data_IF_915877009968
#
_entry.id   IF_915877009968
#
_cell.length_a   1.000
_cell.length_b   1.000
_cell.length_c   1.000
_cell.angle_alpha   90.00
_cell.angle_beta   90.00
_cell.angle_gamma   90.00
#
_symmetry.space_group_name_H-M   'P 1'
#
loop_
_entity.id
_entity.type
_entity.pdbx_description
1 polymer ?
#
# COMPACT_ATOMS: atom_id res chain seq x y z
N UNK A 1 -13.47 5.37 13.33
CA UNK A 1 -12.46 5.03 13.16
C UNK A 1 -12.15 5.75 11.65
N UNK A 2 -10.90 6.41 11.20
CA UNK A 2 -10.50 7.18 10.10
C UNK A 2 -9.19 7.10 9.68
N UNK A 3 -9.18 6.55 8.42
CA UNK A 3 -7.91 6.52 7.62
C UNK A 3 -7.62 7.14 6.92
N UNK A 4 -6.03 7.61 6.73
CA UNK A 4 -5.27 7.95 5.28
C UNK A 4 -4.16 7.64 5.09
N UNK A 5 -3.82 7.35 3.54
CA UNK A 5 -3.23 6.78 2.83
C UNK A 5 -2.18 8.15 2.42
N UNK A 6 -0.98 7.61 2.79
CA UNK A 6 0.17 8.99 1.80
C UNK A 6 0.80 7.78 0.98
N UNK A 7 0.49 8.51 -0.55
CA UNK A 7 1.23 7.61 -1.45
C UNK A 7 2.37 8.45 -1.50
N UNK A 8 3.66 7.46 -1.85
CA UNK A 8 4.82 8.10 -2.35
C UNK A 8 6.16 7.09 -3.13
N UNK A 9 5.54 7.28 -4.86
CA UNK A 9 6.23 6.76 -5.37
C UNK A 9 5.53 6.74 -6.99
N UNK A 10 5.92 6.00 -7.50
CA UNK A 10 5.35 5.52 -8.35
C UNK A 10 3.90 4.79 -8.89
N UNK A 11 3.62 4.52 -10.26
CA UNK A 11 1.98 4.11 -10.48
C UNK A 11 1.63 2.96 -9.73
N UNK A 12 2.46 2.16 -9.46
CA UNK A 12 2.52 0.36 -8.69
C UNK A 12 2.00 1.20 -6.98
N UNK A 13 2.50 1.96 -6.53
CA UNK A 13 2.09 2.82 -5.02
C UNK A 13 0.94 2.90 -5.32
N UNK A 14 0.36 3.68 -6.19
CA UNK A 14 -1.21 4.13 -6.82
C UNK A 14 -2.05 3.39 -6.80
N UNK A 15 -1.83 2.30 -7.12
CA UNK A 15 -2.32 1.04 -7.71
C UNK A 15 -2.18 0.18 -5.92
N UNK A 16 -1.34 -0.48 -5.32
CA UNK A 16 -1.26 -0.96 -4.03
C UNK A 16 -1.96 0.29 -3.10
N UNK A 17 -1.66 1.51 -3.25
CA UNK A 17 -2.73 2.18 -2.34
C UNK A 17 -4.45 2.23 -2.50
N UNK A 18 -5.01 1.96 -3.78
CA UNK A 18 -6.39 1.56 -3.59
C UNK A 18 -6.47 0.03 -3.05
N UNK A 19 -5.69 -1.07 -3.08
CA UNK A 19 -6.22 -2.04 -2.61
C UNK A 19 -6.16 -2.03 -1.34
N UNK A 20 -4.97 -1.36 -0.44
CA UNK A 20 -4.74 -1.12 0.96
C UNK A 20 -6.52 -0.31 1.64
N UNK A 21 -6.90 0.58 0.56
CA UNK A 21 -8.16 1.18 1.22
C UNK A 21 -9.20 -0.25 1.01
N UNK A 22 -9.62 -0.96 0.44
CA UNK A 22 -10.09 -2.00 0.02
C UNK A 22 -9.95 -2.90 1.27
N UNK A 23 -9.12 -3.50 1.99
CA UNK A 23 -8.72 -3.86 2.99
C UNK A 23 -9.47 -2.90 4.50
N UNK A 24 -9.15 -1.81 4.40
CA UNK A 24 -9.32 -0.78 5.50
C UNK A 24 -10.86 -0.67 5.13
N UNK A 25 -11.07 -0.72 4.48
CA UNK A 25 -13.03 -0.36 4.52
C UNK A 25 -13.59 -1.65 4.73
N UNK A 26 -12.69 -2.56 4.29
CA UNK A 26 -13.69 -4.03 4.58
C UNK A 26 -13.80 -4.57 6.11
N UNK A 27 -12.90 -3.58 6.82
CA UNK A 27 -12.67 -3.94 8.33
C UNK A 27 -13.59 -2.42 9.09
N UNK A 28 -14.18 -2.13 8.15
CA UNK A 28 -15.20 -0.90 8.95
C UNK A 28 -14.73 0.50 9.40
N UNK A 29 -12.91 1.13 8.17
CA UNK A 29 -12.59 1.80 8.90
C UNK A 29 -13.43 2.70 7.47
N UNK A 30 -13.16 4.57 7.77
CA UNK A 30 -13.78 5.44 6.75
C UNK A 30 -12.61 6.06 6.02
N UNK A 31 -12.38 6.59 4.78
CA UNK A 31 -11.54 6.92 4.11
C UNK A 31 -11.73 8.54 5.01
N UNK A 32 -10.38 9.36 5.57
CA UNK A 32 -9.92 10.51 5.49
C UNK A 32 -9.85 11.30 4.34
N UNK A 33 -10.08 12.55 4.22
CA UNK A 33 -9.53 13.66 3.18
C UNK A 33 -8.79 13.92 3.53
N UNK A 34 -7.97 14.51 4.83
CA UNK A 34 -6.79 14.73 4.82
C UNK A 34 -5.92 13.79 6.03
N UNK A 35 -4.62 13.57 6.03
CA UNK A 35 -4.42 13.30 7.50
C UNK A 35 -4.24 13.40 8.79
N UNK A 36 -5.03 14.89 8.93
CA UNK A 36 -5.56 15.67 9.90
C UNK A 36 -6.42 14.98 10.84
N UNK A 37 -7.39 14.45 9.95
CA UNK A 37 -8.54 14.10 10.05
C UNK A 37 -8.81 12.21 10.22
N UNK A 38 -7.82 11.64 10.53
CA UNK A 38 -7.30 10.52 10.29
C UNK A 38 -6.87 10.01 11.80
N UNK A 39 -7.43 8.68 12.20
CA UNK A 39 -6.76 8.05 13.30
C UNK A 39 -5.80 7.41 12.69
N UNK A 40 -5.79 6.25 11.41
CA UNK A 40 -4.38 5.34 11.26
C UNK A 40 -4.22 5.82 10.02
N UNK A 41 -2.68 5.85 9.73
CA UNK A 41 -2.02 6.57 8.45
C UNK A 41 -1.37 5.49 8.22
N UNK A 42 -1.67 5.14 6.62
CA UNK A 42 -0.62 4.54 6.30
C UNK A 42 0.07 5.39 5.02
N UNK A 43 1.86 5.05 5.08
CA UNK A 43 2.74 5.54 4.38
C UNK A 43 2.77 4.28 3.07
N UNK A 44 2.47 4.67 2.38
CA UNK A 44 2.90 3.13 0.70
C UNK A 44 4.30 4.38 -0.04
N UNK A 45 5.40 4.02 1.13
CA UNK A 45 6.39 4.36 0.61
C UNK A 45 7.06 3.87 -0.86
N UNK A 46 8.57 4.65 -1.18
CA UNK A 46 9.07 4.39 -2.35
C UNK A 46 10.78 5.31 -2.17
N UNK A 47 11.54 3.81 -0.86
CA UNK A 47 12.73 4.52 -0.62
C UNK A 47 14.09 4.46 -1.92
N UNK A 48 13.49 4.57 -3.44
CA UNK A 48 14.18 4.33 -4.04
C UNK A 48 14.89 5.96 -4.47
N UNK A 49 13.59 6.81 -4.22
CA UNK A 49 14.34 8.31 -4.26
C UNK A 49 14.04 8.65 -2.86
N UNK A 50 14.90 9.24 -2.72
CA UNK A 50 15.75 9.94 -0.78
C UNK A 50 14.37 11.08 -0.69
N UNK A 51 13.97 12.15 -1.44
CA UNK A 51 13.20 12.91 -1.94
C UNK A 51 11.84 12.26 -0.85
N UNK A 52 11.28 11.36 -1.24
CA UNK A 52 10.23 10.41 -0.97
C UNK A 52 10.30 10.64 1.00
N UNK A 53 11.60 9.69 0.92
CA UNK A 53 12.11 9.60 2.37
C UNK A 53 11.87 10.97 3.31
N UNK A 54 12.50 12.28 2.57
CA UNK A 54 12.97 13.10 3.58
C UNK A 54 11.23 13.66 3.49
N UNK A 55 10.22 13.59 2.44
CA UNK A 55 8.60 13.96 2.98
C UNK A 55 8.27 13.10 3.63
N UNK A 56 8.11 12.11 3.97
CA UNK A 56 8.12 10.77 5.03
C UNK A 56 8.78 11.59 6.43
N UNK A 57 9.70 11.91 7.08
CA UNK A 57 10.40 12.28 7.71
C UNK A 57 9.65 13.59 8.18
N UNK A 58 9.53 14.15 7.54
CA UNK A 58 8.81 16.10 7.68
C UNK A 58 7.21 15.82 8.32
N UNK A 59 6.56 15.06 7.81
CA UNK A 59 5.10 14.48 7.77
C UNK A 59 5.21 13.86 9.08
N UNK A 60 6.22 12.66 9.59
CA UNK A 60 6.67 11.78 10.49
C UNK A 60 6.36 12.48 11.73
N UNK A 61 7.02 14.23 11.66
CA UNK A 61 7.65 15.01 13.23
C UNK A 61 6.16 15.70 13.63
N UNK A 62 5.01 15.63 13.00
CA UNK A 62 3.76 15.90 12.84
C UNK A 62 2.72 15.17 13.27
N UNK A 63 3.22 14.06 12.73
CA UNK A 63 1.74 12.98 13.09
C UNK A 63 2.26 12.21 14.49
N UNK A 64 3.50 12.24 15.08
CA UNK A 64 4.19 11.57 16.17
C UNK A 64 3.67 12.38 17.44
N UNK A 65 3.62 13.87 16.77
CA UNK A 65 3.21 15.37 18.28
C UNK A 65 1.82 15.50 17.98
N UNK A 66 1.22 15.12 16.95
CA UNK A 66 -0.07 14.82 17.21
C UNK A 66 -1.14 14.49 18.40
N UNK A 67 -2.50 15.19 18.80
CA UNK A 67 -3.02 14.58 19.65
C UNK A 67 -4.60 14.72 19.37
N UNK A 68 -5.46 13.83 18.79
CA UNK A 68 -4.86 12.29 19.63
C UNK A 68 -4.00 12.07 18.95
N UNK A 69 -2.89 10.64 19.74
CA UNK A 69 -2.32 10.53 19.19
C UNK A 69 -2.69 9.47 17.61
N UNK A 70 -2.25 9.36 16.59
CA UNK A 70 -2.87 9.01 15.44
C UNK A 70 -1.44 7.51 15.36
N UNK A 71 -2.00 7.09 15.09
CA UNK A 71 -0.85 5.33 14.46
C UNK A 71 -0.16 5.34 12.78
N UNK A 72 0.53 5.28 12.68
CA UNK A 72 1.33 5.15 11.85
C UNK A 72 1.81 3.95 11.36
N UNK A 73 1.26 3.34 10.46
CA UNK A 73 1.94 1.87 9.55
C UNK A 73 2.33 2.69 8.59
N UNK A 74 3.59 1.65 7.60
CA UNK A 74 4.53 1.78 6.80
C UNK A 74 4.56 0.54 5.77
N UNK A 75 4.33 0.89 5.08
CA UNK A 75 4.92 -0.64 3.82
C UNK A 75 4.95 0.38 2.11
N UNK A 76 5.15 -0.22 0.98
CA UNK A 76 5.95 0.26 0.06
C UNK A 76 7.26 -0.62 -0.32
N UNK A 77 8.10 -0.30 -1.25
CA UNK A 77 9.20 -0.51 -1.83
C UNK A 77 10.60 0.52 -0.30
N UNK A 78 10.65 -0.27 0.57
CA UNK A 78 11.47 0.32 1.54
C UNK A 78 12.58 -0.78 1.92
N UNK A 79 13.67 0.50 1.68
CA UNK A 79 15.04 -0.39 1.52
C UNK A 79 15.71 -1.39 3.29
N UNK A 80 16.00 -1.93 3.49
CA UNK A 80 16.20 -2.31 4.82
C UNK A 80 16.65 -1.45 5.95
N UNK A 81 17.53 -0.42 5.38
CA UNK A 81 18.48 0.76 5.84
C UNK A 81 17.41 1.73 6.71
N UNK A 82 16.87 2.10 5.35
CA UNK A 82 15.23 3.08 6.01
C UNK A 82 14.30 2.32 6.74
N UNK A 83 13.61 0.81 6.66
CA UNK A 83 13.08 0.35 7.37
C UNK A 83 13.80 0.24 9.08
N UNK A 84 14.81 0.12 8.84
CA UNK A 84 15.50 -0.10 10.62
C UNK A 84 15.15 1.61 11.29
N UNK A 85 15.76 2.43 10.37
CA UNK A 85 15.70 3.95 11.03
C UNK A 85 13.87 4.15 11.65
N UNK A 86 12.83 3.92 10.50
CA UNK A 86 11.43 4.37 10.57
C UNK A 86 11.27 3.08 11.67
N UNK A 87 11.39 2.04 11.62
CA UNK A 87 10.88 1.30 12.91
C UNK A 87 11.08 1.84 14.24
N UNK A 88 11.52 2.23 14.55
CA UNK A 88 11.89 2.91 15.86
C UNK A 88 11.11 4.44 16.19
N UNK A 89 10.50 4.78 15.26
CA UNK A 89 9.51 5.88 15.44
C UNK A 89 7.68 5.46 14.83
N UNK A 90 7.63 4.42 14.27
CA UNK A 90 6.18 4.03 13.49
C UNK A 90 5.82 2.95 14.13
N UNK A 91 4.17 3.29 14.26
CA UNK A 91 3.97 1.49 15.06
C UNK A 91 3.77 0.34 14.19
N UNK A 92 3.65 0.37 12.96
CA UNK A 92 4.09 -1.13 12.34
C UNK A 92 4.45 -1.06 11.15
N UNK A 93 5.53 -1.62 10.57
CA UNK A 93 6.03 -1.52 9.38
C UNK A 93 5.81 -3.40 9.04
N UNK A 94 5.02 -3.09 7.45
CA UNK A 94 5.22 -4.85 6.78
C UNK A 94 5.74 -4.71 5.23
N UNK A 95 5.38 -5.49 4.93
CA UNK A 95 5.62 -5.77 3.07
C UNK A 95 4.55 -5.52 2.58
N UNK A 96 4.05 -4.99 1.48
CA UNK A 96 3.03 -5.30 0.38
C UNK A 96 2.15 -6.38 0.39
N UNK A 97 3.00 -7.59 0.61
CA UNK A 97 2.91 -8.98 0.34
C UNK A 97 1.86 -9.59 1.23
N UNK A 98 2.13 -8.58 2.66
CA UNK A 98 1.16 -9.00 3.43
C UNK A 98 0.20 -8.34 4.05
N UNK A 99 -0.26 -7.71 2.91
CA UNK A 99 -1.32 -6.81 3.14
C UNK A 99 -2.61 -7.61 3.08
N UNK A 100 -3.00 -8.88 2.87
CA UNK A 100 -4.07 -9.86 3.18
C UNK A 100 -4.36 -9.98 4.90
N UNK A 101 -2.94 -9.99 5.82
CA UNK A 101 -2.35 -10.10 7.02
C UNK A 101 -2.78 -8.97 7.60
N UNK A 102 -2.87 -7.56 7.01
CA UNK A 102 -2.74 -6.48 7.69
C UNK A 102 -3.76 -6.10 8.77
N UNK A 103 -5.51 -6.62 8.24
CA UNK A 103 -6.31 -6.59 9.79
C UNK A 103 -5.92 -7.20 10.86
N UNK A 104 -4.72 -8.63 11.08
CA UNK A 104 -4.48 -9.34 12.09
C UNK A 104 -3.44 -8.22 12.95
N UNK A 105 -2.14 -7.54 11.55
CA UNK A 105 -1.44 -7.29 12.49
C UNK A 105 -1.66 -5.78 13.15
N UNK A 106 -2.91 -5.14 12.51
CA UNK A 106 -3.49 -3.82 12.81
C UNK A 106 -4.25 -3.67 14.29
N UNK A 107 -4.68 -5.64 14.37
CA UNK A 107 -5.54 -5.85 15.95
C UNK A 107 -4.57 -5.84 16.81
N UNK A 108 -3.17 -6.44 16.60
CA UNK A 108 -2.12 -6.23 17.77
C UNK A 108 -2.28 -4.59 18.38
N UNK A 109 -2.39 -3.92 17.69
CA UNK A 109 -2.12 -2.38 18.17
C UNK A 109 -3.43 -2.13 19.16
N UNK A 110 -3.14 -1.96 20.71
CA UNK A 110 -4.12 -1.84 21.34
C UNK A 110 -4.97 -0.79 21.31
N UNK A 111 -4.87 0.51 20.89
CA UNK A 111 -5.21 1.37 19.94
C UNK A 111 -6.49 1.12 18.66
N UNK A 112 -6.49 -0.40 18.22
CA UNK A 112 -7.34 -0.45 17.45
C UNK A 112 -8.61 -1.39 17.55
N UNK A 113 -9.74 -0.91 17.39
CA UNK A 113 -10.83 -1.51 17.80
C UNK A 113 -11.14 -2.07 16.05
N UNK A 114 -10.94 -2.91 15.61
CA UNK A 114 -11.21 -3.56 14.16
C UNK A 114 -12.35 -4.10 14.19
N UNK A 115 -13.32 -4.57 13.29
CA UNK A 115 -14.60 -5.38 13.22
C UNK A 115 -13.73 -6.80 12.53
N UNK A 116 -13.44 -7.47 13.72
CA UNK A 116 -13.02 -9.18 12.69
C UNK A 116 -13.64 -9.16 11.46
N UNK A 117 -13.27 -9.20 10.20
CA UNK A 117 -13.57 -9.84 8.84
C UNK A 117 -12.27 -10.50 8.80
N UNK A 118 -12.26 -12.17 9.76
CA UNK A 118 -10.68 -12.61 9.32
C UNK A 118 -11.34 -13.46 7.79
N UNK A 119 -11.02 -12.87 6.66
CA UNK A 119 -10.86 -13.57 5.70
C UNK A 119 -9.37 -13.85 4.79
N UNK A 120 -9.05 -14.56 4.94
CA UNK A 120 -7.93 -14.96 4.26
C UNK A 120 -7.94 -14.25 3.01
N UNK A 121 -7.81 -13.59 2.83
CA UNK A 121 -7.35 -13.02 1.13
C UNK A 121 -5.66 -13.27 0.67
N UNK A 122 -5.59 -14.79 0.23
CA UNK A 122 -4.28 -15.38 0.44
C UNK A 122 -3.62 -14.53 -0.40
N UNK A 123 -3.51 -14.33 -1.72
CA UNK A 123 -2.66 -13.47 -2.34
C UNK A 123 -2.92 -11.67 -2.59
N UNK A 124 -2.19 -11.04 -2.46
CA UNK A 124 -2.35 -9.16 -3.08
C UNK A 124 -2.68 -9.08 -4.00
N UNK A 125 -2.87 -10.02 -4.92
CA UNK A 125 -3.55 -9.46 -6.17
C UNK A 125 -4.74 -10.11 -6.18
N UNK A 126 -5.77 -10.37 -5.67
CA UNK A 126 -6.85 -11.30 -4.90
C UNK A 126 -7.60 -10.08 -4.28
N UNK A 127 -7.18 -9.03 -3.73
CA UNK A 127 -7.81 -7.78 -3.49
C UNK A 127 -8.25 -6.66 -4.40
N UNK A 128 -9.18 -6.99 -4.40
CA UNK A 128 -10.00 -5.86 -5.51
C UNK A 128 -9.75 -4.34 -5.08
N UNK A 129 -9.12 -3.62 -5.87
CA UNK A 129 -8.58 -2.65 -6.06
C UNK A 129 -10.03 -1.50 -6.21
N UNK A 130 -10.22 -0.26 -5.37
CA UNK A 130 -11.28 0.42 -5.22
C UNK A 130 -11.47 1.07 -6.69
N UNK A 131 -10.56 1.55 -6.79
CA UNK A 131 -10.40 2.48 -8.40
C UNK A 131 -10.92 3.70 -8.74
N UNK A 132 -10.48 4.30 -7.51
CA UNK A 132 -10.99 5.59 -7.13
C UNK A 132 -10.72 7.14 -7.94
N UNK A 133 -10.07 6.47 -8.85
CA UNK A 133 -10.40 7.46 -10.01
C UNK A 133 -10.63 6.89 -11.16
N UNK A 134 -12.25 7.82 -12.00
CA UNK A 134 -13.21 6.76 -12.73
C UNK A 134 -12.24 6.96 -14.37
N UNK A 135 -11.26 7.75 -14.41
CA UNK A 135 -10.65 7.51 -16.03
C UNK A 135 -9.81 6.67 -16.15
N UNK A 136 -8.82 6.34 -15.26
CA UNK A 136 -7.73 5.82 -15.43
C UNK A 136 -7.14 4.46 -14.29
N UNK A 137 -7.14 3.06 -14.93
CA UNK A 137 -7.25 2.11 -14.03
C UNK A 137 -5.59 1.72 -14.24
N UNK A 138 -4.68 1.30 -12.96
CA UNK A 138 -3.45 0.97 -12.62
C UNK A 138 -3.60 -0.94 -12.64
N UNK A 139 -3.54 -1.52 -13.55
CA UNK A 139 -3.44 -2.76 -13.04
C UNK A 139 -2.26 -3.51 -13.43
N UNK A 140 -1.21 -4.02 -12.44
CA UNK A 140 -0.31 -4.31 -11.88
C UNK A 140 -0.21 -6.07 -13.07
N UNK A 141 0.35 -6.34 -13.94
CA UNK A 141 0.51 -7.68 -14.44
C UNK A 141 1.52 -8.44 -13.50
N UNK A 142 2.09 -8.23 -13.27
CA UNK A 142 3.38 -8.53 -12.29
C UNK A 142 4.01 -7.95 -10.99
N UNK A 143 4.81 -8.67 -10.10
CA UNK A 143 5.88 -7.79 -9.18
C UNK A 143 7.00 -8.76 -8.71
N UNK A 144 7.68 -7.92 -8.61
CA UNK A 144 9.22 -8.47 -8.69
C UNK A 144 9.88 -8.47 -9.76
N UNK A 145 10.90 -8.86 -9.73
CA UNK A 145 12.32 -9.18 -10.42
C UNK A 145 13.30 -9.41 -10.26
N UNK A 146 13.46 -10.78 -11.01
CA UNK A 146 14.93 -12.10 -11.38
C UNK A 146 15.91 -11.43 -11.40
N UNK A 147 16.18 -9.98 -12.17
CA UNK A 147 17.22 -9.62 -13.02
C UNK A 147 18.65 -9.05 -12.06
N UNK A 148 18.17 -9.18 -10.77
CA UNK A 148 19.01 -8.52 -9.79
C UNK A 148 20.54 -7.28 -10.16
N UNK A 149 19.73 -6.53 -10.92
CA UNK A 149 20.60 -5.01 -11.90
C UNK A 149 21.70 -4.65 -10.18
N UNK A 150 22.77 -4.31 -10.80
CA UNK A 150 23.26 -3.85 -9.91
C UNK A 150 23.25 -2.45 -8.90
N UNK A 151 22.40 -1.84 -9.71
CA UNK A 151 21.70 -0.74 -9.56
C UNK A 151 19.89 -0.60 -8.70
N UNK A 152 19.44 -2.03 -9.08
CA UNK A 152 17.75 -2.15 -8.85
C UNK A 152 17.84 -3.03 -7.59
N UNK A 153 16.88 -1.70 -6.90
CA UNK A 153 16.13 -1.99 -5.33
C UNK A 153 15.40 -2.94 -5.40
N UNK A 154 13.73 -3.69 -6.62
CA UNK A 154 13.26 -4.18 -6.47
C UNK A 154 12.94 -5.55 -5.83
N UNK A 155 14.43 -6.54 -6.55
CA UNK A 155 14.22 -7.90 -5.74
C UNK A 155 13.97 -8.01 -4.66
N UNK A 156 14.88 -7.14 -3.89
CA UNK A 156 14.73 -7.08 -2.06
C UNK A 156 13.99 -6.50 -1.25
N UNK A 157 13.06 -5.57 -1.97
CA UNK A 157 11.81 -5.30 -1.72
C UNK A 157 10.44 -5.48 -1.92
N UNK A 158 10.44 -6.08 -3.51
CA UNK A 158 9.42 -6.77 -4.08
C UNK A 158 9.36 -8.22 -4.14
N UNK A 159 10.55 -8.62 -3.97
CA UNK A 159 11.06 -10.19 -4.38
C UNK A 159 11.28 -10.44 -5.49
N UNK A 160 10.99 -11.77 -5.69
CA UNK A 160 11.07 -12.79 -6.42
C UNK A 160 10.19 -12.22 -7.94
N UNK A 161 10.73 -12.25 -8.82
CA UNK A 161 9.47 -12.48 -9.98
C UNK A 161 8.36 -13.01 -10.00
N UNK A 162 7.19 -12.76 -10.21
CA UNK A 162 5.27 -13.69 -10.41
C UNK A 162 4.99 -12.93 -11.28
N UNK A 163 4.57 -13.27 -12.07
CA UNK A 163 3.34 -12.88 -13.13
C UNK A 163 2.17 -13.54 -12.76
N UNK A 164 1.11 -12.62 -12.81
CA UNK A 164 0.12 -12.90 -12.87
C UNK A 164 -0.90 -13.65 -13.79
N UNK A 165 -1.60 -14.62 -13.69
CA UNK A 165 -2.66 -15.18 -14.29
C UNK A 165 -2.99 -14.35 -15.18
N UNK A 166 -3.31 -14.18 -17.00
CA UNK A 166 -4.01 -13.66 -17.78
C UNK A 166 -5.42 -13.65 -17.42
N UNK A 167 -6.34 -14.46 -16.81
CA UNK A 167 -7.45 -14.35 -16.60
C UNK A 167 -7.96 -13.32 -15.46
N UNK A 168 -6.53 -13.35 -14.74
CA UNK A 168 -6.70 -12.34 -13.20
C UNK A 168 -7.24 -11.02 -13.85
N UNK A 169 -5.96 -10.51 -14.58
CA UNK A 169 -5.44 -9.47 -15.13
C UNK A 169 -6.86 -9.00 -15.91
N UNK A 170 -7.94 -9.77 -16.96
CA UNK A 170 -8.57 -9.93 -17.78
C UNK A 170 -9.59 -9.08 -17.04
N UNK A 171 -10.05 -9.82 -15.91
CA UNK A 171 -11.56 -9.75 -14.89
C UNK A 171 -11.02 -8.56 -14.32
N UNK A 172 -9.96 -8.08 -13.57
CA UNK A 172 -9.79 -6.54 -13.12
C UNK A 172 -10.12 -5.74 -14.14
N UNK A 173 -9.29 -5.86 -15.61
CA UNK A 173 -9.58 -4.90 -16.54
C UNK A 173 -11.16 -4.89 -16.66
N UNK A 174 -11.87 -5.81 -17.12
CA UNK A 174 -13.43 -5.83 -17.37
C UNK A 174 -14.24 -5.14 -15.87
N UNK A 175 -13.64 -5.39 -14.84
CA UNK A 175 -14.37 -4.66 -13.63
C UNK A 175 -14.06 -2.64 -13.66
N UNK A 176 -12.80 -2.79 -13.96
CA UNK A 176 -12.53 -1.37 -14.02
C UNK A 176 -13.53 -0.36 -15.37
N UNK A 177 -13.52 -1.08 -16.47
CA UNK A 177 -14.17 -0.85 -17.36
C UNK A 177 -15.87 -0.67 -17.26
N UNK A 178 -16.86 -1.43 -16.53
CA UNK A 178 -17.69 -1.02 -15.84
C UNK A 178 -17.83 -0.29 -14.82
N UNK A 179 -16.77 -0.06 -14.20
CA UNK A 179 -16.44 1.14 -13.46
C UNK A 179 -16.65 2.59 -14.20
N UNK A 180 -16.65 2.86 -15.52
CA UNK A 180 -16.01 4.18 -16.34
C UNK A 180 -14.93 4.37 -16.65
N UNK A 181 -13.98 3.51 -16.59
CA UNK A 181 -12.34 3.66 -16.03
C UNK A 181 -12.55 3.66 -18.08
N UNK A 182 -11.77 5.17 -18.76
CA UNK A 182 -11.17 4.87 -20.16
C UNK A 182 -10.19 4.58 -19.82
N UNK A 183 -8.84 5.20 -19.51
CA UNK A 183 -7.71 4.35 -19.53
C UNK A 183 -7.38 3.25 -19.05
N UNK A 184 -6.70 2.38 -19.63
CA UNK A 184 -5.98 1.03 -18.52
C UNK A 184 -4.50 0.91 -18.42
N UNK A 185 -3.64 0.85 -17.96
CA UNK A 185 -2.07 0.97 -17.19
C UNK A 185 -1.87 -0.03 -16.96
N UNK A 186 -1.35 -0.88 -17.29
CA UNK A 186 -0.60 -2.75 -17.27
C UNK A 186 0.77 -1.89 -16.52
N UNK A 187 0.98 -2.38 -15.51
CA UNK A 187 2.15 -2.26 -14.60
C UNK A 187 3.05 -3.59 -14.41
N UNK A 188 4.35 -3.23 -14.84
CA UNK A 188 5.39 -4.48 -14.26
C UNK A 188 6.45 -3.77 -13.83
N UNK A 189 7.44 -4.38 -13.25
CA UNK A 189 8.72 -3.91 -12.43
C UNK A 189 9.52 -4.85 -13.25
N UNK A 190 9.59 -5.38 -14.39
CA UNK A 190 10.93 -5.99 -14.68
C UNK A 190 11.20 -4.99 -15.93
N UNK A 191 12.99 -4.54 -16.26
CA UNK A 191 13.27 -3.76 -16.38
C UNK A 191 13.90 -4.54 -17.68
#
# INVERSE_FOLDING_TARGET
MRYFIFTLGCQMNESDSERIATILESCGLKSAPTDRGADLIIVNACSVRQTAIDRIWGKLKLWLKAKPKKIVAITGCILPRDQQKLAKKVDLIFNIKELPKLPEKLAQIKQLKLKKKSGCLGNYFKIKPTHKDSKTAYIPIMTGCDHFCTYCAVPYVRGREYSRPEKEIRKEAQEAIKKGTKEIILLGQNV
#
